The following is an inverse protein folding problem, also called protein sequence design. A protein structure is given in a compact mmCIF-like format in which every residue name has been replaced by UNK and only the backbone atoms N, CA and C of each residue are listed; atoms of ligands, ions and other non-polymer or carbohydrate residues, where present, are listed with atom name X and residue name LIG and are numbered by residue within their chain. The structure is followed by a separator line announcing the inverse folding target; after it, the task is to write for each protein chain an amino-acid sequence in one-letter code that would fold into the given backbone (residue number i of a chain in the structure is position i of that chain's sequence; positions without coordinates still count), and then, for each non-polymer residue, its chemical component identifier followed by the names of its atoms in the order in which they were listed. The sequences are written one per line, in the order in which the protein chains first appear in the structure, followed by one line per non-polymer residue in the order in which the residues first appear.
data_IF_778001335602
#
_entry.id   IF_778001335602
#
_cell.length_a   1.000
_cell.length_b   1.000
_cell.length_c   1.000
_cell.angle_alpha   90.00
_cell.angle_beta   90.00
_cell.angle_gamma   90.00
#
_symmetry.space_group_name_H-M   'P 1'
#
loop_
_entity.id
_entity.type
_entity.pdbx_description
1 polymer ?
#
# COMPACT_ATOMS: atom_id res chain seq x y z
N UNK A 1 6.25 10.13 -12.99
CA UNK A 1 5.65 9.15 -11.49
C UNK A 1 5.11 10.18 -10.59
N UNK A 2 5.90 10.76 -9.62
CA UNK A 2 5.42 11.42 -8.56
C UNK A 2 5.47 12.95 -8.31
N UNK A 3 5.25 13.12 -10.16
CA UNK A 3 5.42 14.92 -10.36
C UNK A 3 4.18 15.69 -10.03
N UNK A 4 2.98 15.12 -8.97
CA UNK A 4 1.59 15.81 -9.17
C UNK A 4 1.55 16.40 -7.70
N UNK A 5 2.29 15.96 -6.71
CA UNK A 5 2.08 16.40 -5.54
C UNK A 5 2.38 17.04 -4.83
N UNK A 6 3.22 18.23 -4.76
CA UNK A 6 4.62 18.71 -3.88
C UNK A 6 5.88 17.34 -3.44
N UNK A 7 6.02 16.44 -4.00
CA UNK A 7 6.88 15.57 -4.01
C UNK A 7 8.40 16.15 -4.72
N UNK A 8 9.45 16.93 -4.14
CA UNK A 8 10.49 16.92 -5.01
C UNK A 8 11.20 15.67 -4.86
N UNK A 9 12.04 15.58 -6.10
CA UNK A 9 12.98 14.34 -6.41
C UNK A 9 14.11 14.23 -6.71
N UNK A 10 14.74 13.90 -6.43
CA UNK A 10 16.18 13.79 -6.61
C UNK A 10 16.47 12.76 -7.14
N UNK A 11 16.98 12.59 -8.81
CA UNK A 11 17.58 11.19 -9.15
C UNK A 11 18.66 11.16 -9.20
N UNK A 12 19.49 10.06 -8.86
CA UNK A 12 20.82 9.71 -9.14
C UNK A 12 20.96 8.24 -9.91
N UNK A 13 22.27 8.33 -10.41
CA UNK A 13 22.31 7.05 -11.18
C UNK A 13 23.64 5.89 -11.37
N UNK A 14 23.83 6.35 -9.69
CA UNK A 14 25.36 6.00 -9.36
C UNK A 14 25.07 5.92 -7.35
N UNK A 15 25.76 5.02 -6.70
CA UNK A 15 25.81 5.65 -5.58
C UNK A 15 27.23 6.19 -5.10
N UNK A 16 27.45 6.42 -5.56
CA UNK A 16 28.29 7.57 -5.06
C UNK A 16 27.42 9.13 -5.12
N UNK A 17 27.37 9.34 -6.39
CA UNK A 17 25.92 10.40 -6.24
C UNK A 17 25.18 10.28 -5.29
N UNK A 18 24.13 9.28 -5.04
CA UNK A 18 23.72 8.75 -3.89
C UNK A 18 24.04 9.45 -2.47
N UNK A 19 25.26 9.27 -2.27
CA UNK A 19 26.12 9.16 -0.70
C UNK A 19 26.17 11.22 -0.96
N UNK A 20 26.62 11.69 -2.08
CA UNK A 20 26.83 12.76 -2.10
C UNK A 20 25.73 13.59 -1.70
N UNK A 21 24.36 13.42 -2.33
CA UNK A 21 23.00 14.18 -1.78
C UNK A 21 22.79 13.81 -0.60
N UNK A 22 22.93 12.80 -0.67
CA UNK A 22 22.40 12.42 1.14
C UNK A 22 23.15 13.40 2.00
N UNK A 23 24.83 13.43 1.90
CA UNK A 23 25.67 14.38 2.10
C UNK A 23 25.13 15.66 2.33
N UNK A 24 24.41 16.35 1.52
CA UNK A 24 24.07 17.85 0.82
C UNK A 24 22.92 18.28 1.77
N UNK A 25 22.01 17.31 1.80
CA UNK A 25 20.41 17.19 1.86
C UNK A 25 19.69 15.93 2.53
N UNK A 26 18.51 16.36 3.78
CA UNK A 26 17.60 15.34 4.29
C UNK A 26 16.70 15.18 3.29
N UNK A 27 16.87 13.58 2.96
CA UNK A 27 15.29 13.01 2.70
C UNK A 27 14.78 12.08 3.67
N UNK A 28 13.00 12.47 3.21
CA UNK A 28 12.09 11.84 3.87
C UNK A 28 12.59 10.26 3.44
N UNK A 29 12.93 9.61 2.15
CA UNK A 29 12.52 8.28 1.39
C UNK A 29 13.30 8.68 0.34
N UNK A 30 14.27 7.07 0.83
CA UNK A 30 15.22 7.02 -0.60
C UNK A 30 14.50 5.67 -1.47
N UNK A 31 14.56 5.43 -2.62
CA UNK A 31 13.94 4.33 -3.76
C UNK A 31 15.45 3.99 -4.30
N UNK A 32 16.07 2.75 -3.65
CA UNK A 32 17.10 2.19 -4.39
C UNK A 32 17.12 0.51 -5.34
N UNK A 33 17.55 0.99 -6.33
CA UNK A 33 17.75 -0.16 -7.03
C UNK A 33 19.50 -0.92 -6.32
N UNK A 34 18.64 -2.06 -6.40
CA UNK A 34 20.41 -2.47 -6.04
C UNK A 34 22.27 -2.81 -6.95
N UNK A 35 21.13 -2.83 -8.28
CA UNK A 35 21.89 -3.17 -9.47
C UNK A 35 22.29 -1.72 -10.12
N UNK A 36 23.92 -0.92 -9.26
CA UNK A 36 24.36 0.36 -9.97
C UNK A 36 25.49 0.05 -10.44
N UNK A 37 25.91 0.75 -11.06
CA UNK A 37 27.28 0.98 -12.33
C UNK A 37 28.46 1.04 -11.37
N UNK A 38 28.55 1.71 -10.18
CA UNK A 38 29.78 1.82 -9.03
C UNK A 38 29.48 0.61 -8.17
N UNK A 39 28.98 0.22 -7.51
CA UNK A 39 28.90 -0.34 -6.20
C UNK A 39 27.74 -1.22 -6.02
N UNK A 40 27.67 -1.63 -5.18
CA UNK A 40 26.10 -3.01 -5.23
C UNK A 40 25.21 -1.74 -4.15
N UNK A 41 24.10 -1.92 -4.48
CA UNK A 41 23.18 -1.48 -3.39
C UNK A 41 23.20 -2.09 -1.85
N UNK A 42 23.84 -3.17 -1.96
CA UNK A 42 23.87 -3.75 -0.38
C UNK A 42 25.26 -3.01 0.32
N UNK A 43 26.35 -2.64 -0.67
CA UNK A 43 27.68 -1.39 -0.28
C UNK A 43 27.29 -0.18 0.08
N UNK A 44 25.96 0.15 -0.40
CA UNK A 44 25.67 1.57 -0.21
C UNK A 44 24.58 1.58 0.69
N UNK A 45 23.77 0.69 0.94
CA UNK A 45 23.17 0.15 2.13
C UNK A 45 23.95 0.47 3.66
N UNK A 46 25.05 -0.39 3.53
CA UNK A 46 26.59 -0.70 4.28
C UNK A 46 26.96 0.61 4.87
N UNK A 47 27.49 1.38 3.83
CA UNK A 47 28.25 2.48 4.07
C UNK A 47 27.50 3.83 4.66
N UNK A 48 25.85 3.44 4.47
CA UNK A 48 24.94 4.63 5.06
C UNK A 48 24.86 4.57 6.45
N UNK A 49 24.59 2.84 6.89
CA UNK A 49 24.58 2.70 7.85
C UNK A 49 25.91 2.47 8.95
N UNK A 50 26.94 2.57 8.35
CA UNK A 50 28.03 2.87 8.50
C UNK A 50 28.96 4.17 9.22
N UNK A 51 28.14 5.30 8.86
CA UNK A 51 28.67 6.50 9.07
C UNK A 51 27.20 6.90 9.34
N UNK A 52 27.47 7.78 10.56
CA UNK A 52 26.80 8.77 11.47
C UNK A 52 26.18 9.79 10.79
N UNK A 53 26.91 10.23 9.86
CA UNK A 53 26.75 11.41 8.79
C UNK A 53 25.48 11.57 8.05
N UNK A 54 24.85 10.21 7.62
CA UNK A 54 23.58 9.82 7.22
C UNK A 54 23.00 9.78 8.14
N UNK A 55 21.54 11.12 8.31
CA UNK A 55 20.83 10.45 9.23
C UNK A 55 19.91 9.60 8.62
N UNK A 56 19.67 8.57 9.47
CA UNK A 56 18.64 7.22 8.77
C UNK A 56 17.08 8.08 8.31
N UNK A 57 17.35 7.21 6.56
CA UNK A 57 16.75 7.85 5.61
C UNK A 57 16.13 6.34 4.99
N UNK A 58 14.77 6.51 5.60
CA UNK A 58 13.89 5.33 5.55
C UNK A 58 14.24 4.76 3.66
N UNK A 59 14.40 3.62 3.57
CA UNK A 59 15.00 2.99 2.56
C UNK A 59 13.60 1.93 1.53
N UNK A 60 13.45 2.01 0.88
CA UNK A 60 12.75 1.55 -0.20
C UNK A 60 13.19 0.45 -1.01
N UNK A 61 13.76 -0.67 -1.26
CA UNK A 61 14.16 -1.30 -2.12
C UNK A 61 13.37 -1.57 -3.52
N UNK A 62 13.68 -1.31 -4.75
CA UNK A 62 12.72 -1.59 -5.86
C UNK A 62 14.09 -1.96 -7.03
N UNK A 63 14.33 -3.48 -6.96
CA UNK A 63 14.73 -4.04 -8.09
C UNK A 63 14.42 -5.21 -8.90
N UNK A 64 14.84 -5.41 -10.31
CA UNK A 64 14.82 -6.28 -10.84
C UNK A 64 15.84 -7.54 -10.35
N UNK A 65 16.37 -7.62 -9.82
CA UNK A 65 17.39 -8.79 -9.22
C UNK A 65 16.31 -9.84 -8.36
N UNK A 66 16.73 -10.81 -8.61
CA UNK A 66 16.11 -11.94 -8.01
C UNK A 66 16.61 -12.44 -6.25
N UNK A 67 16.32 -12.37 -5.58
CA UNK A 67 16.93 -12.18 -4.14
C UNK A 67 17.02 -13.86 -3.62
N UNK A 68 18.27 -14.09 -3.11
CA UNK A 68 18.09 -15.59 -2.29
C UNK A 68 17.60 -15.18 -1.12
N UNK A 69 17.14 -15.95 0.09
CA UNK A 69 16.75 -15.52 1.17
C UNK A 69 17.49 -15.02 2.19
N UNK A 70 18.95 -15.13 1.97
CA UNK A 70 20.04 -14.94 2.42
C UNK A 70 19.92 -13.39 2.32
N UNK A 71 20.03 -12.90 1.14
CA UNK A 71 19.98 -11.68 0.79
C UNK A 71 19.27 -10.75 1.61
N UNK A 72 17.62 -11.20 0.96
CA UNK A 72 16.63 -10.89 2.12
C UNK A 72 16.85 -10.66 2.86
N UNK A 73 17.05 -11.88 3.68
CA UNK A 73 17.21 -11.67 5.52
C UNK A 73 18.55 -10.17 5.59
N UNK A 74 18.85 -10.13 4.40
CA UNK A 74 20.55 -9.09 4.93
C UNK A 74 19.54 -7.77 4.39
N UNK A 75 19.22 -7.37 3.27
CA UNK A 75 18.68 -6.66 3.44
C UNK A 75 17.45 -5.83 4.41
N UNK A 76 16.82 -6.93 4.51
CA UNK A 76 15.95 -6.43 6.16
C UNK A 76 16.46 -5.80 7.31
N UNK A 77 17.19 -5.63 7.05
CA UNK A 77 18.39 -4.78 8.44
C UNK A 77 18.54 -4.00 7.76
N UNK A 78 18.65 -3.06 6.82
CA UNK A 78 19.13 -1.95 6.16
C UNK A 78 17.57 -1.25 5.75
N UNK A 79 16.62 -1.92 5.32
CA UNK A 79 15.58 -1.49 4.19
C UNK A 79 14.31 -1.78 4.85
N UNK A 80 13.21 -1.02 4.74
CA UNK A 80 11.85 -0.65 5.40
C UNK A 80 11.00 -1.90 4.44
N UNK A 81 11.25 -1.92 3.07
CA UNK A 81 10.62 -2.35 2.16
C UNK A 81 11.35 -2.84 1.19
N UNK A 82 11.03 -3.98 0.47
CA UNK A 82 11.54 -5.06 -0.52
C UNK A 82 10.22 -5.57 -2.00
N UNK A 83 10.59 -4.38 -2.88
CA UNK A 83 9.78 -4.79 -3.75
C UNK A 83 10.60 -4.96 -4.81
N UNK A 84 9.96 -6.15 -5.44
CA UNK A 84 10.37 -6.64 -7.00
C UNK A 84 10.06 -6.60 -8.19
N UNK A 85 10.96 -5.56 -9.00
CA UNK A 85 10.64 -5.38 -10.48
C UNK A 85 10.03 -6.66 -11.38
N UNK A 86 8.35 -5.95 -11.15
CA UNK A 86 7.63 -7.23 -12.47
C UNK A 86 7.01 -6.99 -13.41
N UNK A 87 5.75 -7.04 -14.32
CA UNK A 87 5.56 -6.58 -15.20
C UNK A 87 4.55 -5.61 -14.89
N UNK A 88 3.87 -5.59 -13.45
CA UNK A 88 2.94 -4.56 -12.97
C UNK A 88 3.92 -3.88 -11.58
N UNK A 89 4.95 -3.64 -11.76
CA UNK A 89 5.91 -3.33 -10.93
C UNK A 89 5.79 -1.73 -10.77
N UNK A 90 5.36 -0.69 -11.65
CA UNK A 90 5.12 0.66 -11.09
C UNK A 90 4.06 0.87 -10.96
N UNK A 91 2.72 0.71 -11.16
CA UNK A 91 1.85 1.01 -10.44
C UNK A 91 2.31 0.36 -8.42
N UNK A 92 2.32 -0.77 -8.53
CA UNK A 92 3.40 -0.98 -6.83
C UNK A 92 3.80 -0.27 -6.22
N UNK A 93 5.06 0.25 -6.92
CA UNK A 93 5.59 1.16 -6.21
C UNK A 93 5.61 2.02 -5.78
N UNK A 94 4.37 3.14 -6.80
CA UNK A 94 3.86 4.04 -6.20
C UNK A 94 2.79 4.11 -5.30
N UNK A 95 2.14 2.78 -5.31
CA UNK A 95 1.39 2.66 -4.15
C UNK A 95 2.11 2.01 -3.06
N UNK A 96 3.04 1.62 -2.89
CA UNK A 96 4.15 1.11 -1.81
C UNK A 96 5.09 2.51 -1.25
N UNK A 97 5.34 3.19 -1.87
CA UNK A 97 6.31 4.37 -1.70
C UNK A 97 4.96 5.36 -1.29
N UNK A 98 4.01 5.56 -1.60
CA UNK A 98 2.69 6.72 -1.14
C UNK A 98 2.73 5.85 0.47
N UNK A 99 2.82 4.37 0.68
CA UNK A 99 2.17 4.24 2.04
C UNK A 99 3.12 4.22 2.60
N UNK A 100 4.59 4.27 2.73
CA UNK A 100 5.09 4.24 2.92
C UNK A 100 5.56 5.56 3.98
N UNK A 101 5.51 6.75 2.65
CA UNK A 101 5.56 7.90 2.80
C UNK A 101 4.60 8.58 3.72
N UNK A 102 3.42 7.89 3.82
CA UNK A 102 1.96 8.39 4.93
C UNK A 102 2.74 8.10 6.46
N UNK A 103 3.21 6.71 5.97
CA UNK A 103 3.73 5.78 7.10
C UNK A 103 4.53 6.61 8.02
N UNK A 104 5.63 7.13 7.03
CA UNK A 104 6.64 8.08 7.65
C UNK A 104 5.76 9.12 8.50
N UNK A 105 5.03 10.12 7.61
CA UNK A 105 4.19 11.52 7.93
C UNK A 105 3.17 11.62 9.45
N UNK A 106 2.92 9.71 9.40
CA UNK A 106 2.13 9.41 10.57
C UNK A 106 3.42 9.21 11.87
N UNK A 107 4.23 8.95 11.56
CA UNK A 107 5.25 8.58 12.61
C UNK A 107 6.69 9.86 13.29
N UNK A 108 6.50 10.26 12.19
CA UNK A 108 7.51 11.15 12.79
C UNK A 108 7.01 12.58 13.41
N UNK A 109 7.82 13.08 14.50
CA UNK A 109 7.99 13.94 15.53
C UNK A 109 7.65 14.91 14.96
N UNK A 110 6.06 16.16 15.36
CA UNK A 110 5.14 17.04 14.93
C UNK A 110 6.13 18.06 14.39
N UNK A 111 7.43 18.19 14.71
CA UNK A 111 8.56 19.38 14.34
C UNK A 111 9.04 18.76 12.76
N UNK A 112 8.93 17.77 12.47
CA UNK A 112 8.98 17.23 10.89
C UNK A 112 8.21 17.33 10.16
N UNK A 113 6.90 17.13 10.69
CA UNK A 113 5.70 17.43 9.72
C UNK A 113 5.66 18.71 8.71
N UNK A 114 5.58 18.81 7.50
CA UNK A 114 5.35 20.23 6.38
C UNK A 114 4.18 20.25 6.70
N UNK A 115 3.94 21.97 6.70
CA UNK A 115 2.81 22.58 7.13
C UNK A 115 1.74 22.07 7.62
N UNK A 116 1.03 22.77 8.98
CA UNK A 116 -0.24 22.53 9.20
C UNK A 116 -1.29 22.62 8.42
N UNK A 117 -1.32 23.27 7.55
CA UNK A 117 -2.60 23.33 6.23
C UNK A 117 -3.16 22.37 5.05
N UNK A 118 -1.84 21.39 5.48
CA UNK A 118 -2.11 20.53 4.35
C UNK A 118 -3.16 19.08 4.92
N UNK A 119 -2.74 19.53 6.54
CA UNK A 119 -3.39 18.22 7.17
C UNK A 119 -4.94 17.70 7.10
N UNK A 120 -5.63 19.83 7.18
CA UNK A 120 -7.31 19.71 7.13
C UNK A 120 -7.98 19.17 6.01
N UNK A 121 -7.20 18.73 4.72
CA UNK A 121 -7.71 18.35 3.11
C UNK A 121 -7.62 17.06 3.33
N UNK A 122 -7.27 16.58 4.61
CA UNK A 122 -7.09 14.33 4.43
C UNK A 122 -8.46 13.47 4.30
N UNK A 123 -9.10 14.39 5.23
CA UNK A 123 -10.04 13.74 5.22
C UNK A 123 -11.55 13.66 4.30
N UNK A 124 -11.50 14.85 3.71
CA UNK A 124 -12.42 15.20 2.33
C UNK A 124 -12.39 14.13 1.11
N UNK A 125 -11.51 13.08 1.52
CA UNK A 125 -10.82 12.32 0.13
C UNK A 125 -11.77 11.03 0.08
N UNK A 126 -12.57 10.83 1.26
CA UNK A 126 -13.51 9.74 1.41
C UNK A 126 -14.93 10.14 1.66
N UNK A 127 -14.93 11.28 1.71
CA UNK A 127 -16.45 11.96 2.02
C UNK A 127 -17.49 11.83 0.61
N UNK A 128 -18.09 11.24 1.20
CA UNK A 128 -19.47 10.77 0.00
C UNK A 128 -19.12 9.53 -1.25
N UNK A 129 -17.98 8.89 -0.80
CA UNK A 129 -16.90 7.71 -1.31
C UNK A 129 -18.39 6.69 -1.20
N UNK A 130 -18.69 5.24 -1.75
CA UNK A 130 -19.14 4.65 -1.34
C UNK A 130 -18.46 3.26 -1.79
N UNK A 131 -18.84 2.29 -0.63
CA UNK A 131 -17.94 1.34 -0.02
C UNK A 131 -19.03 0.13 -0.14
N UNK A 132 -18.42 -0.49 -0.59
CA UNK A 132 -18.87 -1.96 -0.22
C UNK A 132 -18.00 -2.77 0.71
N UNK A 133 -18.55 -3.34 2.03
CA UNK A 133 -18.30 -4.35 2.61
C UNK A 133 -18.69 -5.33 3.31
N UNK A 134 -17.98 -6.26 2.71
CA UNK A 134 -18.18 -7.66 2.46
C UNK A 134 -17.24 -8.50 4.02
N UNK A 135 -18.38 -9.45 4.81
CA UNK A 135 -17.67 -10.17 6.13
C UNK A 135 -18.70 -10.93 6.53
N UNK A 136 -18.55 -12.00 7.01
CA UNK A 136 -19.84 -12.72 7.13
C UNK A 136 -19.98 -12.85 9.20
N UNK A 137 -19.32 -12.41 9.73
CA UNK A 137 -19.19 -12.10 11.27
C UNK A 137 -19.55 -10.33 11.32
N UNK A 138 -20.77 -10.33 11.56
CA UNK A 138 -21.30 -8.88 11.78
C UNK A 138 -20.74 -8.18 13.01
N UNK A 139 -19.81 -8.92 14.05
CA UNK A 139 -19.12 -7.94 15.02
C UNK A 139 -18.24 -7.22 14.21
N UNK A 140 -17.49 -7.58 13.11
CA UNK A 140 -16.34 -7.82 12.30
C UNK A 140 -17.23 -5.80 11.55
N UNK A 141 -18.32 -6.28 10.68
CA UNK A 141 -18.68 -4.92 9.76
C UNK A 141 -19.41 -3.86 10.83
N UNK A 142 -19.95 -4.32 12.08
CA UNK A 142 -20.47 -3.11 12.97
C UNK A 142 -19.19 -2.32 13.57
N UNK A 143 -18.04 -2.93 13.99
CA UNK A 143 -16.56 -2.16 14.41
C UNK A 143 -15.75 -1.51 13.72
N UNK A 144 -16.03 -2.16 11.54
CA UNK A 144 -15.09 -1.41 10.77
C UNK A 144 -16.47 -0.26 10.13
N UNK A 145 -17.68 -0.57 10.25
CA UNK A 145 -18.55 0.51 9.49
C UNK A 145 -18.55 1.62 10.49
N UNK A 146 -18.96 1.69 11.83
CA UNK A 146 -18.65 2.74 12.27
C UNK A 146 -17.59 3.35 11.90
N UNK A 147 -16.80 2.72 12.42
CA UNK A 147 -14.80 3.94 11.95
C UNK A 147 -14.73 4.30 10.54
N UNK A 148 -15.48 3.51 9.14
CA UNK A 148 -15.52 3.91 8.12
C UNK A 148 -16.41 5.44 7.73
N UNK A 149 -17.83 5.10 8.69
CA UNK A 149 -18.77 6.47 8.51
C UNK A 149 -18.22 7.81 8.92
N UNK A 150 -17.58 7.17 10.13
CA UNK A 150 -16.56 8.84 10.57
C UNK A 150 -15.67 9.07 9.63
N UNK A 151 -15.49 8.66 9.15
CA UNK A 151 -14.16 8.98 7.50
C UNK A 151 -14.97 9.49 6.33
N UNK A 152 -16.89 9.53 6.25
CA UNK A 152 -17.75 10.09 5.57
C UNK A 152 -18.06 8.88 4.03
N UNK A 153 -17.50 7.86 4.66
CA UNK A 153 -17.80 6.67 3.52
C UNK A 153 -19.61 6.44 3.42
N UNK A 154 -19.96 6.17 2.35
CA UNK A 154 -21.43 5.51 2.31
C UNK A 154 -21.58 3.94 2.06
N UNK A 155 -21.81 3.57 3.25
CA UNK A 155 -21.24 2.01 3.36
C UNK A 155 -22.41 0.99 3.03
N UNK A 156 -22.60 0.20 2.24
CA UNK A 156 -23.48 -1.18 1.54
C UNK A 156 -22.57 -2.35 2.63
N UNK A 157 -23.33 -2.89 2.69
CA UNK A 157 -23.07 -4.59 3.41
C UNK A 157 -23.40 -5.79 2.94
N UNK A 158 -22.48 -6.77 2.58
CA UNK A 158 -22.95 -7.72 2.19
C UNK A 158 -22.15 -8.89 3.10
N UNK A 159 -22.79 -10.28 3.49
CA UNK A 159 -22.70 -10.76 3.83
C UNK A 159 -21.80 -12.19 3.92
N UNK A 160 -21.62 -11.88 2.23
CA UNK A 160 -20.99 -13.28 1.42
C UNK A 160 -20.84 -12.82 0.18
N UNK A 161 -19.48 -13.65 -0.40
CA UNK A 161 -19.27 -13.44 -1.93
C UNK A 161 -20.43 -13.47 -3.00
N UNK A 162 -21.50 -14.02 -2.72
CA UNK A 162 -22.41 -13.60 -3.63
C UNK A 162 -23.15 -12.64 -3.19
N UNK A 163 -23.93 -12.50 -2.41
CA UNK A 163 -24.58 -10.97 -1.85
C UNK A 163 -23.93 -9.70 -2.27
N UNK A 164 -22.19 -9.87 -2.28
CA UNK A 164 -21.49 -8.77 -2.57
C UNK A 164 -21.43 -9.12 -4.17
N UNK A 165 -21.45 -9.93 -4.67
CA UNK A 165 -21.78 -9.86 -6.26
C UNK A 165 -23.09 -9.18 -6.88
N UNK A 166 -24.45 -9.95 -6.20
CA UNK A 166 -25.47 -9.45 -6.44
C UNK A 166 -25.67 -7.94 -6.24
N UNK A 167 -24.83 -7.48 -4.97
CA UNK A 167 -25.25 -6.14 -4.64
C UNK A 167 -24.59 -4.82 -5.72
N UNK A 168 -23.48 -5.74 -6.44
CA UNK A 168 -22.38 -5.02 -7.31
C UNK A 168 -23.56 -4.99 -8.82
N UNK A 169 -23.89 -5.77 -8.96
CA UNK A 169 -24.63 -5.89 -10.28
C UNK A 169 -26.25 -5.13 -10.27
N UNK A 170 -27.06 -4.99 -9.11
CA UNK A 170 -27.63 -4.04 -8.60
C UNK A 170 -27.32 -2.87 -8.89
N UNK A 171 -26.46 -2.46 -8.58
CA UNK A 171 -25.92 -1.17 -8.19
C UNK A 171 -24.39 -0.93 -8.59
N UNK A 172 -24.07 -0.84 -10.00
CA UNK A 172 -22.74 -0.97 -10.20
C UNK A 172 -21.76 0.55 -10.18
N UNK A 173 -22.31 1.78 -9.10
CA UNK A 173 -21.29 2.98 -8.79
C UNK A 173 -20.56 3.24 -7.07
N UNK A 174 -20.26 1.79 -7.32
CA UNK A 174 -19.10 1.69 -5.61
C UNK A 174 -18.32 2.10 -6.18
N UNK A 175 -17.18 3.13 -4.89
CA UNK A 175 -15.60 3.20 -5.40
C UNK A 175 -14.76 2.27 -4.78
N UNK A 176 -15.31 1.27 -3.96
CA UNK A 176 -14.11 0.62 -3.51
C UNK A 176 -15.18 -0.61 -3.08
N UNK A 177 -14.20 -1.91 -2.79
CA UNK A 177 -14.83 -2.78 -2.29
C UNK A 177 -13.37 -3.04 -0.53
N UNK A 178 -14.20 -3.98 0.28
CA UNK A 178 -13.39 -4.39 1.74
C UNK A 178 -13.98 -5.91 1.41
N UNK A 179 -12.92 -6.90 0.90
CA UNK A 179 -14.17 -7.78 1.10
C UNK A 179 -13.09 -9.02 1.75
N UNK A 180 -14.01 -9.53 2.60
CA UNK A 180 -13.01 -10.64 3.49
C UNK A 180 -12.85 -11.75 2.68
N UNK A 181 -12.25 -12.57 3.11
CA UNK A 181 -11.49 -13.92 2.48
C UNK A 181 -12.05 -14.99 2.86
N UNK A 182 -12.26 -15.07 4.10
CA UNK A 182 -12.89 -17.05 4.95
C UNK A 182 -14.47 -16.45 5.59
N UNK A 183 -15.41 -16.35 4.19
CA UNK A 183 -16.92 -16.42 3.96
C UNK A 183 -17.66 -17.60 3.73
N UNK A 184 -19.10 -18.15 3.90
CA UNK A 184 -19.29 -19.17 4.05
C UNK A 184 -20.13 -18.58 2.60
N UNK A 185 -20.55 -20.32 1.73
CA UNK A 185 -21.40 -20.23 0.38
C UNK A 185 -20.52 -19.91 -0.95
N UNK A 186 -19.81 -18.70 -0.65
CA UNK A 186 -18.89 -18.27 -1.62
C UNK A 186 -17.51 -17.28 -0.97
N UNK A 187 -16.45 -17.84 -0.68
CA UNK A 187 -15.08 -17.12 -0.10
C UNK A 187 -15.48 -15.85 -1.23
N UNK A 188 -13.83 -14.97 -0.27
CA UNK A 188 -13.75 -13.51 -1.22
C UNK A 188 -12.66 -14.08 -2.34
N UNK A 189 -12.20 -15.18 -2.53
CA UNK A 189 -11.37 -15.69 -3.72
C UNK A 189 -12.08 -15.63 -4.76
N UNK A 190 -13.01 -16.69 -4.68
CA UNK A 190 -14.44 -16.74 -5.54
C UNK A 190 -15.13 -15.70 -6.04
N UNK A 191 -15.61 -14.56 -4.92
CA UNK A 191 -16.19 -13.69 -5.62
C UNK A 191 -15.36 -12.82 -6.19
N UNK A 192 -14.06 -12.01 -5.69
CA UNK A 192 -13.31 -11.38 -6.49
C UNK A 192 -12.90 -11.68 -8.23
N UNK A 193 -12.42 -13.14 -8.27
CA UNK A 193 -12.58 -13.83 -9.57
C UNK A 193 -13.59 -13.63 -10.53
N UNK A 194 -15.08 -13.83 -10.10
CA UNK A 194 -15.77 -13.34 -10.21
C UNK A 194 -16.23 -11.89 -10.68
N UNK A 195 -16.24 -11.03 -9.48
CA UNK A 195 -16.24 -9.86 -9.91
C UNK A 195 -15.25 -9.10 -11.31
N UNK A 196 -14.04 -9.51 -11.54
CA UNK A 196 -13.20 -9.36 -12.14
C UNK A 196 -13.42 -9.99 -13.79
N UNK A 197 -13.81 -10.21 -13.66
CA UNK A 197 -14.58 -11.26 -14.88
C UNK A 197 -15.65 -10.38 -15.71
N UNK A 198 -16.21 -9.75 -14.93
CA UNK A 198 -17.05 -8.81 -15.45
C UNK A 198 -16.62 -7.39 -15.94
N UNK A 199 -16.51 -6.81 -17.15
CA UNK A 199 -15.97 -5.90 -17.65
C UNK A 199 -15.65 -4.35 -17.06
N UNK A 200 -17.23 -4.30 -16.48
CA UNK A 200 -17.39 -2.68 -15.69
C UNK A 200 -16.96 -2.61 -14.63
N UNK A 201 -16.21 -3.81 -13.98
CA UNK A 201 -15.78 -3.97 -12.71
C UNK A 201 -13.70 -4.15 -12.60
N UNK A 202 -14.09 -4.37 -13.95
CA UNK A 202 -11.89 -4.34 -13.86
C UNK A 202 -11.21 -3.15 -13.10
N UNK A 203 -11.30 -2.06 -12.96
CA UNK A 203 -10.80 -1.05 -12.54
C UNK A 203 -11.16 -1.04 -11.40
N UNK A 204 -12.43 -1.39 -10.63
CA UNK A 204 -13.03 -1.16 -9.38
C UNK A 204 -11.77 -1.57 -8.25
N UNK A 205 -11.53 -0.51 -7.17
CA UNK A 205 -10.31 -1.36 -6.22
C UNK A 205 -11.32 -2.38 -4.74
N UNK A 206 -10.43 -3.13 -4.90
CA UNK A 206 -11.03 -4.66 -4.01
C UNK A 206 -9.59 -4.66 -3.47
N UNK A 207 -10.12 -4.69 -1.76
CA UNK A 207 -8.56 -4.75 -1.18
C UNK A 207 -9.74 -5.51 0.01
N UNK A 208 -8.80 -7.01 -0.01
CA UNK A 208 -8.82 -8.20 0.51
C UNK A 208 -8.31 -7.72 2.16
N UNK A 209 -9.55 -8.32 3.13
CA UNK A 209 -9.17 -8.88 4.49
C UNK A 209 -8.83 -10.05 4.87
N UNK A 210 -7.70 -10.20 5.16
CA UNK A 210 -7.69 -11.95 5.61
C UNK A 210 -6.66 -12.47 6.80
N UNK A 211 -7.25 -13.50 7.98
CA UNK A 211 -6.76 -13.13 9.02
C UNK A 211 -5.29 -13.99 9.23
N UNK A 212 -4.59 -14.12 7.75
CA UNK A 212 -3.51 -14.92 7.37
C UNK A 212 -2.32 -14.12 6.95
N UNK A 213 -1.35 -13.62 7.36
CA UNK A 213 -0.25 -12.90 7.34
C UNK A 213 1.08 -13.09 6.44
N UNK A 214 0.86 -14.46 5.84
CA UNK A 214 2.04 -14.99 5.29
C UNK A 214 2.32 -14.76 3.79
N UNK A 215 3.23 -14.78 3.16
CA UNK A 215 3.55 -14.19 1.75
C UNK A 215 2.73 -14.93 0.81
N UNK A 216 2.33 -16.27 0.91
CA UNK A 216 1.66 -17.27 0.37
C UNK A 216 -0.06 -16.54 -0.10
N UNK A 217 -0.29 -15.91 0.92
CA UNK A 217 -1.89 -15.56 1.12
C UNK A 217 -1.91 -14.20 0.10
N UNK A 218 -1.04 -13.01 0.26
CA UNK A 218 -0.53 -12.12 -0.49
C UNK A 218 -0.81 -12.57 -1.61
N UNK A 219 0.29 -13.47 -2.31
CA UNK A 219 -0.07 -13.81 -3.75
C UNK A 219 -1.11 -14.42 -4.05
N UNK A 220 -1.62 -15.27 -3.11
CA UNK A 220 -3.39 -15.48 -3.52
C UNK A 220 -4.47 -14.41 -3.73
N UNK A 221 -4.62 -13.50 -2.70
CA UNK A 221 -5.55 -12.32 -2.85
C UNK A 221 -5.25 -11.63 -4.25
N UNK A 222 -3.72 -11.67 -4.64
CA UNK A 222 -3.63 -10.48 -5.95
C UNK A 222 -3.96 -11.37 -7.13
N UNK A 223 -3.78 -12.72 -6.96
CA UNK A 223 -3.85 -13.69 -8.09
C UNK A 223 -5.46 -13.78 -8.78
N UNK A 224 -6.13 -13.59 -7.06
CA UNK A 224 -7.66 -13.71 -7.17
C UNK A 224 -8.56 -12.75 -7.44
N UNK A 225 -7.85 -11.52 -7.87
CA UNK A 225 -8.08 -9.91 -8.49
C UNK A 225 -8.14 -8.88 -7.70
N UNK A 226 -7.85 -9.22 -6.22
CA UNK A 226 -7.33 -8.09 -5.12
C UNK A 226 -6.53 -6.88 -5.64
N UNK A 227 -6.45 -6.02 -5.45
CA UNK A 227 -5.78 -5.07 -5.65
C UNK A 227 -4.58 -4.79 -4.30
N UNK A 228 -4.63 -4.82 -3.58
CA UNK A 228 -4.20 -4.65 -2.37
C UNK A 228 -4.65 -5.60 -1.08
N UNK A 229 -4.28 -6.03 0.14
CA UNK A 229 -4.72 -6.99 1.10
C UNK A 229 -4.59 -6.11 2.42
N UNK A 230 -5.30 -6.30 3.31
CA UNK A 230 -5.17 -5.86 5.21
C UNK A 230 -5.30 -6.91 5.82
N UNK A 231 -4.36 -7.24 6.42
CA UNK A 231 -4.45 -8.70 7.51
C UNK A 231 -5.09 -7.99 9.08
N UNK A 232 -6.32 -9.36 9.46
CA UNK A 232 -6.91 -8.83 10.62
C UNK A 232 -5.72 -9.28 11.74
N UNK A 233 -6.37 -8.71 13.09
CA UNK A 233 -6.78 -7.59 13.20
C UNK A 233 -6.21 -6.66 12.46
N UNK A 234 -7.48 -5.70 11.97
CA UNK A 234 -7.75 -4.57 10.91
C UNK A 234 -6.94 -3.16 11.87
N UNK A 235 -5.87 -3.10 11.44
CA UNK A 235 -5.36 -1.58 11.43
C UNK A 235 -5.68 -0.17 10.87
N UNK A 236 -6.85 0.57 11.44
CA UNK A 236 -7.42 1.27 11.14
C UNK A 236 -6.48 2.25 9.92
N UNK A 237 -5.44 2.55 10.57
CA UNK A 237 -4.46 3.73 10.10
C UNK A 237 -4.02 3.06 8.34
N UNK A 238 -3.20 1.71 8.43
CA UNK A 238 -2.92 0.58 7.74
C UNK A 238 -4.16 0.86 6.53
N UNK A 239 -5.47 0.50 6.99
CA UNK A 239 -6.47 0.06 6.09
C UNK A 239 -6.77 1.43 5.20
N UNK A 240 -7.05 2.81 6.10
CA UNK A 240 -6.93 4.13 5.07
C UNK A 240 -6.14 4.61 4.60
N UNK A 241 -4.76 4.05 5.12
CA UNK A 241 -3.67 4.34 3.96
C UNK A 241 -3.77 3.91 2.51
N UNK A 242 -3.85 2.79 2.68
CA UNK A 242 -4.53 1.78 1.11
C UNK A 242 -5.65 2.16 0.82
N UNK A 243 -6.94 2.39 0.86
CA UNK A 243 -8.26 3.23 0.58
C UNK A 243 -7.67 4.44 0.19
N UNK A 244 -6.83 5.16 0.69
CA UNK A 244 -6.26 6.94 -0.39
C UNK A 244 -5.74 6.10 -1.01
N UNK A 245 -4.87 5.32 -1.37
CA UNK A 245 -3.98 5.10 -2.69
C UNK A 245 -4.84 4.78 -3.92
N UNK A 246 -6.14 3.67 -3.19
CA UNK A 246 -6.72 3.22 -4.46
C UNK A 246 -8.10 3.91 -5.08
N UNK A 247 -8.24 4.75 -4.05
CA UNK A 247 -9.14 6.38 -4.02
C UNK A 247 -8.62 7.39 -4.80
N UNK A 248 -8.12 7.33 -4.75
CA UNK A 248 -7.09 8.72 -5.38
C UNK A 248 -6.70 8.57 -7.04
N UNK A 249 -7.93 8.86 -7.99
CA UNK A 249 -7.78 8.73 -9.14
C UNK A 249 -7.91 10.34 -9.83
#
# INVERSE_FOLDING_TARGET
LFDQKGVQITAVTSGADALAALGDTVYDCMILDLTLPDMSGFELLEKLHANDQYEAVPVVIYTGKDLTREEEARLRKYADRIILKTERSHERLLNEASLFLHWLESTLPSHRRGNPEMIEHRDDIFEGKRLLLVDDDMRNIYALSAQLEELGFDISLANNGREALETLERDPGFDIVLMDIMMPEMDGYEAMGRIRQQPRFTTLPILALTAKAMKDDRAKCLDAGANDYCSKPIDMSKLTSLMRVWLHK
#
